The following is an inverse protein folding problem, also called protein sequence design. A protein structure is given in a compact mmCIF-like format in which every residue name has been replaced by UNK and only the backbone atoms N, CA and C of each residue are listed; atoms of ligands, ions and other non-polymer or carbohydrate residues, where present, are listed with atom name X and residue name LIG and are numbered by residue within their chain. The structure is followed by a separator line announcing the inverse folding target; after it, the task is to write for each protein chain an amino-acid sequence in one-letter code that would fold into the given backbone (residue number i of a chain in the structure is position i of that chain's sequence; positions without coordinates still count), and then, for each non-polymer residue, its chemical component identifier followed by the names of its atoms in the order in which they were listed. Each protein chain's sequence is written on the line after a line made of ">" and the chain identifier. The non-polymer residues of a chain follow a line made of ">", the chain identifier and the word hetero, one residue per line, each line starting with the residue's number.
data_IF_829036938006
#
_entry.id   IF_829036938006
#
_cell.length_a   1.000
_cell.length_b   1.000
_cell.length_c   1.000
_cell.angle_alpha   90.00
_cell.angle_beta   90.00
_cell.angle_gamma   90.00
#
_symmetry.space_group_name_H-M   'P 1'
#
loop_
_entity.id
_entity.type
_entity.pdbx_description
1 polymer ?
#
# COMPACT_ATOMS: atom_id res chain seq x y z
N UNK A 1 22.34 -7.35 -7.57
CA UNK A 1 20.33 -7.60 -7.75
C UNK A 1 19.56 -7.25 -6.79
N UNK A 2 18.21 -6.68 -6.89
CA UNK A 2 17.35 -5.84 -6.74
C UNK A 2 16.81 -7.04 -5.58
N UNK A 3 16.71 -6.61 -3.83
CA UNK A 3 16.53 -7.38 -2.96
C UNK A 3 14.73 -7.54 -2.91
N UNK A 4 14.00 -6.38 -3.65
CA UNK A 4 12.97 -6.77 -4.27
C UNK A 4 12.33 -7.34 -5.47
N UNK A 5 13.44 -8.37 -6.09
CA UNK A 5 12.76 -8.74 -7.36
C UNK A 5 11.65 -9.29 -7.29
N UNK A 6 10.72 -10.23 -6.86
CA UNK A 6 9.57 -10.75 -6.69
C UNK A 6 8.59 -9.90 -6.20
N UNK A 7 8.94 -9.04 -5.75
CA UNK A 7 7.75 -7.72 -4.97
C UNK A 7 7.62 -7.09 -5.93
N UNK A 8 8.51 -6.66 -6.88
CA UNK A 8 8.65 -5.49 -7.62
C UNK A 8 8.20 -5.77 -9.19
N UNK A 9 8.28 -6.81 -9.39
CA UNK A 9 7.38 -7.99 -10.66
C UNK A 9 5.94 -8.07 -10.25
N UNK A 10 5.76 -8.62 -8.96
CA UNK A 10 4.54 -8.84 -8.51
C UNK A 10 3.58 -7.40 -8.42
N UNK A 11 3.62 -6.51 -7.85
CA UNK A 11 3.68 -5.47 -7.44
C UNK A 11 2.91 -4.57 -8.96
N UNK A 12 4.12 -4.87 -9.75
CA UNK A 12 3.35 -4.36 -10.86
C UNK A 12 2.74 -4.74 -11.74
N UNK A 13 2.46 -6.66 -11.38
CA UNK A 13 1.34 -7.62 -12.27
C UNK A 13 0.34 -7.17 -11.38
N UNK A 14 0.12 -6.88 -10.14
CA UNK A 14 -1.25 -6.76 -9.03
C UNK A 14 -1.67 -5.31 -9.42
N UNK A 15 -0.90 -4.33 -10.04
CA UNK A 15 -1.67 -2.92 -10.24
C UNK A 15 -2.08 -3.00 -11.69
N UNK A 16 -1.36 -3.41 -12.38
CA UNK A 16 -2.28 -4.02 -13.90
C UNK A 16 -3.41 -4.42 -14.07
N UNK A 17 -3.55 -5.59 -12.99
CA UNK A 17 -4.50 -6.62 -12.45
C UNK A 17 -5.92 -4.85 -11.98
N UNK A 18 -5.68 -4.58 -11.29
CA UNK A 18 -6.36 -3.62 -10.03
C UNK A 18 -6.78 -2.10 -11.41
N UNK A 19 -5.77 -2.24 -12.69
CA UNK A 19 -6.19 -0.86 -13.35
C UNK A 19 -7.14 -1.23 -14.26
N UNK A 20 -7.33 -2.19 -14.45
CA UNK A 20 -8.51 -3.12 -15.72
C UNK A 20 -9.83 -3.46 -14.77
N UNK A 21 -9.62 -3.81 -13.57
CA UNK A 21 -11.18 -3.60 -12.44
C UNK A 21 -11.37 -2.19 -12.30
N UNK A 22 -10.65 -1.32 -12.23
CA UNK A 22 -11.44 0.45 -11.58
C UNK A 22 -11.28 0.79 -13.09
N UNK A 23 -12.08 0.65 -14.22
CA UNK A 23 -12.12 0.95 -15.37
C UNK A 23 -12.78 2.24 -15.53
N UNK A 24 -12.65 3.28 -14.74
CA UNK A 24 -13.22 5.00 -15.65
C UNK A 24 -12.04 5.84 -15.02
N UNK A 25 -11.93 5.90 -13.80
CA UNK A 25 -11.25 6.86 -13.62
C UNK A 25 -9.29 6.73 -12.38
N UNK A 26 -9.48 4.99 -12.15
CA UNK A 26 -8.51 4.37 -11.21
C UNK A 26 -6.88 5.16 -11.52
N UNK A 27 -6.12 5.95 -11.29
CA UNK A 27 -4.68 6.03 -10.99
C UNK A 27 -4.33 4.85 -9.95
N UNK A 28 -3.61 4.44 -10.91
CA UNK A 28 -2.32 3.12 -10.35
C UNK A 28 -0.74 4.16 -10.14
N UNK A 29 -0.45 4.46 -8.78
CA UNK A 29 0.76 5.30 -8.42
C UNK A 29 1.21 4.18 -7.98
N UNK A 30 2.83 4.52 -8.12
CA UNK A 30 3.80 3.68 -7.55
C UNK A 30 4.24 5.05 -6.77
N UNK A 31 4.59 5.80 -5.97
CA UNK A 31 5.38 6.52 -5.39
C UNK A 31 6.42 6.06 -5.40
N UNK A 32 6.88 7.39 -5.57
CA UNK A 32 8.34 7.82 -6.09
C UNK A 32 8.97 7.29 -4.96
N UNK A 33 9.80 6.72 -4.56
CA UNK A 33 10.79 6.42 -3.24
C UNK A 33 11.04 7.90 -2.54
N UNK A 34 10.15 7.89 -1.28
CA UNK A 34 9.88 9.10 -0.76
C UNK A 34 11.41 9.23 -0.08
N UNK A 35 12.99 9.66 -0.71
CA UNK A 35 14.34 9.82 -0.08
C UNK A 35 14.05 9.84 1.53
N UNK A 36 14.54 9.34 2.15
CA UNK A 36 15.50 8.08 2.34
C UNK A 36 14.88 6.62 2.06
N UNK A 37 13.51 6.86 2.25
CA UNK A 37 12.49 5.38 2.43
C UNK A 37 12.84 4.75 1.02
N UNK A 38 12.89 3.64 0.87
CA UNK A 38 12.66 2.31 -0.31
C UNK A 38 11.39 1.75 0.46
N UNK A 39 10.36 2.34 0.31
CA UNK A 39 9.40 2.26 -0.03
C UNK A 39 9.14 1.55 -1.41
N UNK A 40 7.80 0.61 -1.90
CA UNK A 40 6.92 0.29 -2.16
C UNK A 40 5.61 0.54 -2.03
N UNK A 41 4.81 0.50 -3.18
CA UNK A 41 2.91 0.47 -2.88
C UNK A 41 2.41 1.00 -4.54
N UNK A 42 1.55 0.42 -4.12
CA UNK A 42 0.73 0.30 -5.16
C UNK A 42 -0.88 0.87 -4.69
N UNK A 43 -1.49 1.60 -5.26
CA UNK A 43 -2.79 2.09 -5.25
C UNK A 43 -3.82 2.48 -6.25
N UNK A 44 -4.82 2.38 -5.86
CA UNK A 44 -5.95 2.45 -6.87
C UNK A 44 -7.05 3.44 -6.27
N UNK A 45 -7.82 3.95 -7.16
CA UNK A 45 -8.65 4.83 -6.91
C UNK A 45 -10.34 4.67 -7.04
N UNK A 46 -11.26 3.92 -6.26
CA UNK A 46 -12.57 3.08 -6.86
C UNK A 46 -13.62 4.34 -6.13
N UNK A 47 -13.62 4.88 -7.38
CA UNK A 47 -14.79 6.04 -7.08
C UNK A 47 -14.46 6.93 -5.70
N UNK A 48 -14.93 7.14 -4.88
CA UNK A 48 -14.05 7.83 -3.64
C UNK A 48 -13.08 7.28 -2.61
N UNK A 49 -12.83 5.81 -3.01
CA UNK A 49 -12.13 4.80 -2.36
C UNK A 49 -10.73 5.18 -2.39
N UNK A 50 -9.83 5.60 -2.03
CA UNK A 50 -8.36 5.11 -2.23
C UNK A 50 -8.09 3.68 -1.71
N UNK A 51 -7.41 2.69 -2.05
CA UNK A 51 -7.11 1.71 -1.43
C UNK A 51 -5.90 1.36 -2.09
N UNK A 52 -5.32 0.55 -1.28
CA UNK A 52 -3.56 0.10 -1.64
C UNK A 52 -3.20 -0.77 -0.78
N UNK A 53 -1.73 -1.32 -1.46
CA UNK A 53 -0.76 -1.89 -0.74
C UNK A 53 0.34 -1.31 -0.34
N UNK A 54 0.91 -1.42 0.63
CA UNK A 54 2.29 -0.65 1.32
C UNK A 54 3.23 -1.78 1.97
N UNK A 55 4.66 -1.50 1.16
CA UNK A 55 5.74 -2.14 1.92
C UNK A 55 6.28 -1.44 2.03
N UNK A 56 7.15 -1.42 3.72
CA UNK A 56 7.80 -0.22 4.36
C UNK A 56 8.72 -0.59 5.14
N UNK A 57 10.09 -0.46 4.92
CA UNK A 57 10.91 -0.81 6.54
C UNK A 57 10.47 -0.08 7.56
N UNK A 58 11.23 -0.90 8.68
CA UNK A 58 10.58 -0.59 9.93
C UNK A 58 11.01 0.57 10.46
N UNK A 59 10.20 1.97 11.11
CA UNK A 59 10.37 2.81 11.57
C UNK A 59 11.21 2.85 12.77
N UNK A 60 11.90 3.04 13.77
CA UNK A 60 12.59 3.20 15.01
C UNK A 60 12.57 4.48 14.99
N UNK A 61 11.48 4.10 16.48
CA UNK A 61 11.85 5.64 17.06
C UNK A 61 13.44 6.19 17.36
N UNK A 62 13.50 7.08 17.36
CA UNK A 62 15.00 7.81 17.56
C UNK A 62 16.07 6.91 16.67
N UNK A 63 16.01 6.09 15.99
CA UNK A 63 17.32 5.13 15.35
C UNK A 63 16.95 5.98 13.87
N UNK A 64 15.95 6.21 13.34
CA UNK A 64 15.57 6.32 11.75
C UNK A 64 14.96 5.30 11.32
N UNK A 65 14.89 4.87 9.88
CA UNK A 65 14.88 3.56 9.63
C UNK A 65 15.27 2.83 9.19
N UNK A 66 15.47 1.62 9.46
CA UNK A 66 16.07 0.33 9.32
C UNK A 66 15.29 -0.63 8.08
N UNK A 67 16.08 -1.02 7.60
CA UNK A 67 16.12 -1.54 6.23
C UNK A 67 16.02 -3.31 6.77
N UNK A 68 16.23 -3.36 7.87
CA UNK A 68 16.57 -4.73 8.38
C UNK A 68 15.38 -5.67 8.23
N UNK A 69 13.94 -4.79 8.58
CA UNK A 69 12.60 -5.45 8.61
C UNK A 69 11.32 -4.55 8.22
N UNK A 70 10.67 -4.87 7.35
CA UNK A 70 9.43 -4.73 6.72
C UNK A 70 8.26 -4.99 7.02
N UNK A 71 7.44 -3.54 7.39
CA UNK A 71 6.00 -4.03 6.79
C UNK A 71 5.16 -4.29 5.94
N UNK A 72 4.00 -5.14 6.10
CA UNK A 72 3.37 -4.98 4.84
C UNK A 72 1.96 -4.91 4.91
N UNK A 73 1.71 -4.11 4.99
CA UNK A 73 -0.18 -2.94 4.92
C UNK A 73 -0.52 -3.00 3.94
N UNK A 74 -2.06 -3.19 4.16
CA UNK A 74 -3.34 -3.30 3.36
C UNK A 74 -3.60 -1.54 3.76
N UNK A 75 -4.12 -0.99 3.22
CA UNK A 75 -4.60 0.73 3.55
C UNK A 75 -5.39 1.19 2.40
N UNK A 76 -6.53 1.88 3.09
CA UNK A 76 -7.64 2.28 2.49
C UNK A 76 -7.96 3.88 2.87
N UNK A 77 -8.59 4.84 2.07
CA UNK A 77 -9.11 6.07 2.47
C UNK A 77 -9.84 7.24 1.81
N UNK A 78 -10.34 7.48 2.26
CA UNK A 78 -11.71 8.68 1.31
C UNK A 78 -10.83 9.17 0.70
N UNK A 79 -10.69 9.41 -1.01
CA UNK A 79 -10.06 10.40 -1.60
C UNK A 79 -11.64 11.62 -1.74
N UNK A 80 -10.93 12.22 -1.51
CA UNK A 80 -10.84 13.78 -1.23
C UNK A 80 -10.99 14.51 -2.63
N UNK A 81 -12.61 15.06 -3.08
CA UNK A 81 -12.52 15.64 -4.30
C UNK A 81 -12.40 16.94 -4.48
N UNK A 82 -12.15 17.49 -3.46
CA UNK A 82 -11.70 18.82 -3.30
C UNK A 82 -10.16 19.15 -3.71
N UNK A 83 -10.36 20.29 -4.48
CA UNK A 83 -9.12 21.18 -4.84
C UNK A 83 -8.37 21.77 -4.09
N UNK A 84 -7.73 21.42 -2.54
CA UNK A 84 -7.01 21.83 -1.86
C UNK A 84 -5.97 21.29 -2.16
N UNK A 85 -4.78 22.17 -1.78
CA UNK A 85 -2.95 22.16 -2.32
C UNK A 85 -2.37 21.47 -1.03
N UNK A 86 -3.22 20.75 -0.45
CA UNK A 86 -2.09 19.38 0.17
C UNK A 86 -2.80 18.35 0.42
N UNK A 87 -2.05 17.60 -0.07
CA UNK A 87 -3.14 15.89 -0.55
C UNK A 87 -1.59 15.24 0.78
N UNK A 88 -2.63 14.56 1.62
CA UNK A 88 -2.07 14.29 2.53
C UNK A 88 -3.22 12.78 2.98
N UNK A 89 -4.04 11.97 2.15
CA UNK A 89 -5.21 11.40 2.69
C UNK A 89 -4.33 10.59 3.72
N UNK A 90 -4.72 10.72 4.96
CA UNK A 90 -4.91 10.02 6.26
C UNK A 90 -5.29 8.80 5.94
N UNK A 91 -4.90 7.76 5.79
CA UNK A 91 -5.05 6.03 5.95
C UNK A 91 -6.47 6.33 6.97
N UNK A 92 -7.92 5.33 6.59
CA UNK A 92 -9.04 5.67 7.41
C UNK A 92 -9.38 3.89 7.94
N UNK A 93 -8.28 3.22 7.39
CA UNK A 93 -8.30 1.86 7.77
C UNK A 93 -6.90 1.69 6.85
N UNK A 94 -6.46 0.54 8.09
CA UNK A 94 -5.28 -0.16 8.06
C UNK A 94 -4.93 -1.77 8.54
N UNK A 95 -4.83 -2.39 7.85
CA UNK A 95 -4.34 -3.94 8.32
C UNK A 95 -2.87 -4.38 7.50
N UNK A 96 -2.15 -4.67 8.85
CA UNK A 96 -1.02 -5.02 8.38
C UNK A 96 -0.56 -6.43 8.10
N UNK A 97 -0.45 -6.94 7.11
CA UNK A 97 -0.46 -8.28 7.16
C UNK A 97 0.76 -8.95 7.63
N UNK A 98 2.36 -8.21 7.75
CA UNK A 98 3.42 -8.51 8.02
C UNK A 98 4.25 -7.46 8.74
N UNK A 99 4.43 -7.66 10.18
CA UNK A 99 4.63 -6.12 10.92
C UNK A 99 6.32 -6.93 11.29
N UNK A 100 7.24 -6.17 10.71
CA UNK A 100 8.56 -6.20 11.02
C UNK A 100 9.21 -7.45 10.28
N UNK A 101 8.49 -8.28 9.16
CA UNK A 101 9.23 -9.20 8.30
C UNK A 101 10.20 -8.88 7.89
N UNK A 102 11.60 -10.12 7.74
CA UNK A 102 12.67 -10.10 6.99
C UNK A 102 11.97 -9.98 5.14
N UNK A 103 13.41 -9.58 4.51
CA UNK A 103 12.59 -9.18 3.03
C UNK A 103 12.64 -10.40 2.29
N UNK A 104 13.70 -11.61 2.60
CA UNK A 104 13.76 -12.80 2.11
C UNK A 104 12.12 -13.57 2.13
N UNK A 105 11.92 -12.96 3.42
CA UNK A 105 9.99 -13.91 3.84
C UNK A 105 8.95 -12.97 3.07
N UNK A 106 9.22 -11.90 2.97
CA UNK A 106 8.13 -11.19 2.30
C UNK A 106 8.52 -11.60 0.68
N UNK A 107 9.16 -11.92 0.16
CA UNK A 107 9.48 -12.34 -1.54
C UNK A 107 9.60 -13.81 -1.51
N UNK A 108 9.21 -14.40 -0.33
CA UNK A 108 8.63 -15.43 -0.54
C UNK A 108 7.56 -15.96 -0.24
N UNK A 109 6.95 -14.93 0.23
CA UNK A 109 5.22 -14.88 0.97
C UNK A 109 4.69 -14.12 -0.41
N UNK A 110 5.23 -13.04 -1.06
CA UNK A 110 4.34 -12.34 -2.06
C UNK A 110 3.15 -12.67 -2.67
N UNK A 111 3.36 -13.71 -3.50
CA UNK A 111 1.67 -14.47 -4.10
C UNK A 111 0.71 -14.65 -3.06
N UNK A 112 1.19 -14.92 -1.85
CA UNK A 112 0.24 -15.37 -0.94
C UNK A 112 -0.77 -13.70 -0.17
N UNK A 113 0.40 -13.15 0.16
CA UNK A 113 -0.11 -11.68 0.59
C UNK A 113 -0.42 -10.40 -0.57
N UNK A 114 -0.28 -10.71 -1.83
CA UNK A 114 -1.16 -10.18 -2.56
C UNK A 114 -2.50 -10.63 -2.63
N UNK A 115 -2.89 -12.51 -2.33
CA UNK A 115 -4.27 -12.51 -2.95
C UNK A 115 -4.93 -12.37 -1.36
N UNK A 116 -4.39 -12.20 -0.31
CA UNK A 116 -5.05 -11.76 0.71
C UNK A 116 -5.29 -10.51 0.90
N UNK A 117 -4.70 -9.75 0.09
CA UNK A 117 -4.66 -8.22 -0.09
C UNK A 117 -5.89 -7.82 -1.18
N UNK A 118 -5.70 -8.32 -2.19
CA UNK A 118 -7.07 -8.29 -3.04
C UNK A 118 -8.50 -8.80 -2.23
N UNK A 119 -8.49 -9.92 -1.78
CA UNK A 119 -9.42 -9.92 -0.91
C UNK A 119 -9.97 -8.79 0.10
N UNK A 120 -9.16 -8.34 1.04
CA UNK A 120 -8.94 -7.68 1.64
C UNK A 120 -9.76 -5.85 1.23
N UNK A 121 -8.98 -5.59 -0.19
CA UNK A 121 -9.29 -4.64 -0.18
C UNK A 121 -10.52 -4.48 -1.60
N UNK A 122 -11.27 -5.93 -1.95
CA UNK A 122 -12.42 -5.52 -2.45
C UNK A 122 -13.60 -5.53 -1.52
N UNK A 123 -13.19 -5.67 -0.49
CA UNK A 123 -14.47 -5.95 0.37
C UNK A 123 -14.65 -4.36 1.01
N UNK A 124 -13.68 -3.78 1.11
CA UNK A 124 -13.31 -2.05 1.40
C UNK A 124 -14.78 -1.22 1.27
N UNK A 125 -15.27 -0.62 2.26
CA UNK A 125 -16.69 0.04 1.22
C UNK A 125 -16.51 1.42 2.67
N UNK A 126 -17.38 2.08 2.16
CA UNK A 126 -17.36 3.82 3.31
C UNK A 126 -17.18 3.61 4.37
N UNK A 127 -18.39 2.47 4.94
CA UNK A 127 -18.41 2.56 6.29
C UNK A 127 -17.49 1.80 6.95
N UNK A 128 -15.96 1.17 6.22
CA UNK A 128 -15.01 0.69 6.86
C UNK A 128 -14.04 1.92 7.52
N UNK A 129 -14.00 3.10 6.78
CA UNK A 129 -12.94 3.93 6.72
C UNK A 129 -13.53 4.71 7.76
N UNK A 130 -12.86 4.54 9.15
CA UNK A 130 -13.15 5.46 10.64
C UNK A 130 -11.94 6.73 9.76
N UNK A 131 -12.81 7.80 10.37
CA UNK A 131 -11.77 9.49 10.75
C UNK A 131 -10.80 8.78 11.76
N UNK A 132 -9.32 8.85 11.91
CA UNK A 132 -8.72 9.02 12.78
C UNK A 132 -9.57 10.07 13.94
N UNK A 133 -9.35 9.38 15.00
CA UNK A 133 -9.76 10.51 16.63
C UNK A 133 -9.34 10.87 16.69
N UNK A 134 -10.18 12.82 16.59
CA UNK A 134 -9.58 13.59 16.90
C UNK A 134 -8.69 14.04 18.37
#
# INVERSE_FOLDING_TARGET
>A
MSKFKQIDIKLKAFAQKLKVKVATNGTVYFPEPSFPVEERSVVCIDGRIGKGIMIRPDIKPGIGVSSDTWDFINLAWLEDVSHSTKPSPKPMWMRTLIKKGQIELLEKEIDGLLAISEENLEQIELKHLKKPHS
#
